data_IF_968750685814
#
_entry.id   IF_968750685814
#
_cell.length_a   1.000
_cell.length_b   1.000
_cell.length_c   1.000
_cell.angle_alpha   90.00
_cell.angle_beta   90.00
_cell.angle_gamma   90.00
#
_symmetry.space_group_name_H-M   'P 1'
#
loop_
_entity.id
_entity.type
_entity.pdbx_description
1 polymer ?
#
# COMPACT_ATOMS: atom_id res chain seq x y z
N UNK A 1 10.98 -2.88 -14.40
CA UNK A 1 9.44 -2.31 -14.41
C UNK A 1 8.92 -3.21 -16.00
N UNK A 2 7.81 -3.99 -15.14
CA UNK A 2 6.89 -4.79 -16.16
C UNK A 2 6.05 -4.17 -17.31
N UNK A 3 5.92 -4.46 -18.17
CA UNK A 3 4.60 -3.92 -19.17
C UNK A 3 3.02 -3.79 -18.35
N UNK A 4 2.76 -1.89 -18.73
CA UNK A 4 1.11 -2.77 -17.72
C UNK A 4 1.69 -1.55 -16.49
N UNK A 5 2.64 -1.66 -15.90
CA UNK A 5 3.05 -1.06 -14.67
C UNK A 5 2.54 0.68 -14.75
N UNK A 6 1.53 0.96 -13.95
CA UNK A 6 1.32 2.32 -13.29
C UNK A 6 1.63 3.20 -12.19
N UNK A 7 2.47 3.80 -12.35
CA UNK A 7 3.22 4.67 -11.46
C UNK A 7 2.54 6.00 -11.15
N UNK A 8 1.66 6.69 -10.19
CA UNK A 8 0.94 8.31 -10.57
C UNK A 8 2.01 8.63 -9.86
N UNK A 9 2.03 10.43 -9.95
CA UNK A 9 2.90 11.22 -9.72
C UNK A 9 3.39 11.49 -8.05
N UNK A 10 4.47 12.10 -8.82
CA UNK A 10 5.64 12.20 -7.22
C UNK A 10 5.75 10.87 -6.24
N UNK A 11 5.60 9.59 -6.91
CA UNK A 11 5.79 8.60 -6.21
C UNK A 11 7.29 8.32 -6.63
N UNK A 12 8.12 7.89 -5.65
CA UNK A 12 9.69 7.86 -5.54
C UNK A 12 9.56 6.22 -5.29
N UNK A 13 10.82 5.83 -6.67
CA UNK A 13 11.01 4.28 -6.70
C UNK A 13 12.64 4.06 -6.84
N UNK A 14 13.19 3.47 -5.77
CA UNK A 14 14.53 3.31 -5.33
C UNK A 14 15.32 2.34 -5.98
N UNK A 15 16.23 1.79 -5.89
CA UNK A 15 16.93 1.15 -7.23
C UNK A 15 16.75 -0.68 -7.02
N UNK A 16 17.35 -1.03 -7.76
CA UNK A 16 17.15 -3.00 -8.03
C UNK A 16 15.56 -3.16 -7.99
N UNK A 17 14.70 -2.52 -7.97
CA UNK A 17 13.52 -3.21 -7.67
C UNK A 17 13.03 -3.85 -9.02
N UNK A 18 12.13 -4.96 -9.08
CA UNK A 18 11.50 -5.39 -9.50
C UNK A 18 9.85 -5.34 -9.78
N UNK A 19 9.00 -4.65 -10.52
CA UNK A 19 7.98 -4.51 -10.21
C UNK A 19 6.80 -4.87 -11.74
N UNK A 20 6.14 -6.36 -11.33
CA UNK A 20 4.97 -6.97 -12.18
C UNK A 20 4.10 -6.23 -12.97
N UNK A 21 3.85 -6.91 -13.89
CA UNK A 21 2.45 -6.34 -14.88
C UNK A 21 1.31 -5.86 -14.08
N UNK A 22 0.78 -4.96 -14.37
CA UNK A 22 -0.38 -4.89 -13.67
C UNK A 22 -0.24 -4.21 -12.21
N UNK A 23 0.88 -3.88 -11.50
CA UNK A 23 1.07 -3.09 -10.33
C UNK A 23 0.77 -1.53 -10.66
N UNK A 24 -0.26 -1.19 -9.70
CA UNK A 24 -0.46 0.23 -9.58
C UNK A 24 -0.19 0.84 -8.20
N UNK A 25 1.28 2.06 -8.79
CA UNK A 25 1.68 2.35 -7.24
C UNK A 25 1.01 4.34 -7.23
N UNK A 26 0.31 4.51 -5.99
CA UNK A 26 0.24 5.80 -6.01
C UNK A 26 -1.59 6.35 -6.51
N UNK A 27 -2.20 5.27 -6.63
CA UNK A 27 -3.73 5.32 -6.76
C UNK A 27 -4.62 6.32 -5.62
N UNK A 28 -5.30 6.75 -5.68
CA UNK A 28 -5.73 7.53 -3.73
C UNK A 28 -6.04 6.61 -3.27
N UNK A 29 -6.00 6.61 -2.09
CA UNK A 29 -6.64 6.06 -0.58
C UNK A 29 -7.87 5.83 -0.55
N UNK A 30 -8.32 4.79 0.25
CA UNK A 30 -9.90 5.18 -0.04
C UNK A 30 -10.09 6.07 1.35
N UNK A 31 -10.39 7.24 1.02
CA UNK A 31 -10.71 8.34 2.26
C UNK A 31 -12.48 8.80 1.60
N UNK A 32 -12.92 8.65 2.77
CA UNK A 32 -14.62 9.43 2.36
C UNK A 32 -15.10 9.96 3.98
N UNK A 33 -15.72 10.88 3.75
CA UNK A 33 -15.94 11.77 5.05
C UNK A 33 -17.81 11.66 4.91
N UNK A 34 -18.65 11.62 5.84
CA UNK A 34 -19.80 12.04 5.73
C UNK A 34 -20.17 12.61 5.82
N UNK A 35 -21.34 13.59 5.04
CA UNK A 35 -21.81 14.92 5.37
C UNK A 35 -23.28 14.76 6.10
N UNK A 36 -23.60 16.35 6.84
CA UNK A 36 -25.06 15.96 6.88
C UNK A 36 -25.99 15.86 6.20
N UNK A 37 -26.07 15.34 5.03
CA UNK A 37 -27.22 14.85 4.47
C UNK A 37 -26.90 13.13 3.62
N UNK A 38 -26.27 12.71 4.66
CA UNK A 38 -25.91 11.10 4.74
C UNK A 38 -24.70 10.53 3.34
N UNK A 39 -24.80 11.55 2.30
CA UNK A 39 -23.33 11.52 1.71
C UNK A 39 -21.85 11.14 1.63
N UNK A 40 -21.21 11.02 1.23
CA UNK A 40 -19.96 10.92 1.38
C UNK A 40 -19.39 11.96 0.68
N UNK A 41 -18.24 12.78 1.13
CA UNK A 41 -17.34 13.37 0.60
C UNK A 41 -15.85 12.55 -0.13
N UNK A 42 -15.31 13.04 -1.00
CA UNK A 42 -14.00 12.57 -0.91
C UNK A 42 -13.16 13.66 -0.22
N UNK A 43 -12.11 12.59 0.65
CA UNK A 43 -10.97 13.07 0.82
C UNK A 43 -9.79 13.32 0.01
N UNK A 44 -9.03 14.34 -0.39
CA UNK A 44 -8.27 14.70 -0.94
C UNK A 44 -7.09 13.92 -0.32
N UNK A 45 -6.32 13.09 -1.30
CA UNK A 45 -5.26 12.13 -1.13
C UNK A 45 -4.03 12.78 -1.78
N UNK A 46 -2.98 13.44 -0.88
CA UNK A 46 -2.24 14.33 -1.61
C UNK A 46 -0.94 14.34 -1.07
N UNK A 47 -0.88 13.09 -0.35
CA UNK A 47 0.86 12.31 0.22
C UNK A 47 1.05 11.16 -1.40
N UNK A 48 2.20 10.23 -1.13
CA UNK A 48 2.61 9.78 -2.13
C UNK A 48 2.78 8.31 -1.73
N UNK A 49 3.70 7.74 -2.44
CA UNK A 49 4.72 6.16 -2.14
C UNK A 49 6.00 6.58 -2.11
N UNK A 50 6.13 5.94 -1.56
CA UNK A 50 7.61 5.78 -1.17
C UNK A 50 8.36 4.11 -1.14
N UNK A 51 9.07 3.65 -2.16
CA UNK A 51 9.33 2.37 -2.36
C UNK A 51 11.10 2.67 -2.20
N UNK A 52 11.75 2.19 -1.29
CA UNK A 52 13.21 1.82 -1.29
C UNK A 52 14.21 1.04 -2.24
N UNK A 53 14.64 0.38 -1.99
CA UNK A 53 15.74 -0.23 -2.60
C UNK A 53 15.51 -2.22 -2.37
N UNK A 54 15.78 -2.42 -3.25
CA UNK A 54 15.66 -4.05 -3.87
C UNK A 54 14.44 -4.79 -3.27
N UNK A 55 13.33 -4.52 -3.85
CA UNK A 55 11.97 -4.50 -3.56
C UNK A 55 11.21 -5.71 -4.72
N UNK A 56 10.28 -6.20 -4.50
CA UNK A 56 9.88 -7.26 -5.87
C UNK A 56 8.19 -6.55 -5.27
N UNK A 57 7.60 -6.63 -6.61
CA UNK A 57 6.04 -6.29 -5.91
C UNK A 57 5.31 -7.25 -7.06
N UNK A 58 4.67 -8.52 -6.60
CA UNK A 58 3.59 -9.19 -7.80
C UNK A 58 2.71 -8.47 -8.68
N UNK A 59 2.28 -9.41 -10.23
CA UNK A 59 1.63 -8.98 -10.19
C UNK A 59 -0.07 -7.97 -9.71
N UNK A 60 -0.50 -7.28 -10.32
CA UNK A 60 -1.77 -6.84 -9.88
C UNK A 60 -2.06 -6.17 -8.35
N UNK A 61 -1.02 -6.47 -7.65
CA UNK A 61 -0.78 -5.28 -6.89
C UNK A 61 -1.11 -4.18 -6.57
N UNK A 62 -1.60 -3.73 -5.42
CA UNK A 62 -1.62 -2.03 -5.64
C UNK A 62 -1.77 -1.42 -4.35
N UNK A 63 -0.81 -0.06 -4.45
CA UNK A 63 -0.02 0.73 -3.19
C UNK A 63 -0.61 1.81 -3.36
N UNK A 64 -2.01 2.13 -2.57
CA UNK A 64 -2.44 3.80 -2.41
C UNK A 64 -1.55 4.93 -1.87
N UNK A 65 -1.45 5.78 -2.20
CA UNK A 65 -1.08 7.12 -1.81
C UNK A 65 -1.29 7.35 -0.21
N UNK A 66 -0.92 8.10 0.67
CA UNK A 66 -0.64 8.30 1.47
C UNK A 66 -2.01 9.56 1.70
N UNK A 67 -2.87 9.62 3.14
CA UNK A 67 -3.86 11.09 2.74
C UNK A 67 -2.63 12.11 2.50
N UNK A 68 -2.02 12.18 3.68
CA UNK A 68 -0.35 12.75 3.93
C UNK A 68 0.86 12.47 4.11
N UNK A 69 1.57 12.51 4.07
CA UNK A 69 3.03 12.48 3.53
C UNK A 69 2.80 10.96 2.98
N UNK A 70 3.86 9.75 3.30
CA UNK A 70 3.70 8.55 2.09
C UNK A 70 3.21 7.20 2.90
N UNK A 71 2.93 6.54 1.76
CA UNK A 71 2.99 5.42 2.01
C UNK A 71 4.46 4.52 1.96
N UNK A 72 5.08 3.51 2.64
CA UNK A 72 6.50 3.08 2.69
C UNK A 72 6.31 2.18 2.62
N UNK A 73 7.33 1.55 1.17
CA UNK A 73 7.35 -0.27 1.46
C UNK A 73 9.35 -0.24 1.69
N UNK A 74 9.97 -0.72 2.28
CA UNK A 74 11.08 -0.07 3.03
C UNK A 74 11.83 -1.65 2.10
N UNK A 75 13.43 -1.49 2.19
CA UNK A 75 14.27 -2.07 1.43
C UNK A 75 14.02 -3.43 1.49
N UNK A 76 14.40 -4.71 0.67
CA UNK A 76 14.16 -5.80 0.37
C UNK A 76 12.77 -6.40 0.61
N UNK A 77 11.81 -5.74 0.81
CA UNK A 77 10.36 -6.01 0.68
C UNK A 77 10.01 -6.83 -0.24
N UNK A 78 9.35 -8.00 -0.02
CA UNK A 78 8.68 -8.66 -1.29
C UNK A 78 7.21 -9.14 -1.07
N UNK A 79 6.10 -8.52 -1.76
CA UNK A 79 5.11 -8.99 -1.95
C UNK A 79 4.92 -9.68 -3.45
N UNK A 80 3.89 -10.50 -3.14
CA UNK A 80 3.11 -11.48 -4.16
C UNK A 80 2.36 -10.73 -5.00
N UNK A 81 1.37 -11.54 -5.45
CA UNK A 81 0.15 -10.94 -6.83
C UNK A 81 -0.86 -10.77 -5.64
N UNK A 82 -1.20 -9.70 -6.22
CA UNK A 82 -3.22 -9.55 -5.91
C UNK A 82 -3.05 -8.99 -4.42
N UNK A 83 -1.99 -8.05 -4.19
CA UNK A 83 -2.02 -7.49 -2.68
C UNK A 83 -2.78 -6.05 -2.66
N UNK A 84 -3.25 -5.76 -1.61
CA UNK A 84 -3.85 -4.58 -1.59
C UNK A 84 -3.11 -3.43 -0.13
N UNK A 85 -2.43 -2.11 -0.59
CA UNK A 85 -1.81 -1.61 0.04
C UNK A 85 -2.46 -0.57 0.49
N UNK A 86 -3.16 -0.55 1.77
CA UNK A 86 -3.80 0.82 1.81
C UNK A 86 -2.68 2.39 2.18
N UNK A 87 -3.55 3.24 2.27
CA UNK A 87 -2.88 4.43 2.35
C UNK A 87 -2.29 4.48 3.70
N UNK A 88 -0.99 5.02 3.93
CA UNK A 88 -0.21 5.84 4.86
C UNK A 88 0.27 3.99 5.99
N UNK A 89 0.17 3.26 5.14
CA UNK A 89 0.61 1.85 5.46
C UNK A 89 2.37 1.92 5.52
N UNK A 90 3.15 1.36 6.34
CA UNK A 90 4.58 0.98 6.79
C UNK A 90 4.64 -0.26 6.58
N UNK A 91 5.40 -1.33 5.94
CA UNK A 91 6.22 -2.15 5.60
C UNK A 91 7.29 -2.30 5.60
N UNK A 92 7.86 -2.88 6.98
CA UNK A 92 9.31 -3.18 7.64
C UNK A 92 9.94 -4.06 6.57
N UNK A 93 11.34 -3.49 6.45
CA UNK A 93 12.40 -4.25 5.46
C UNK A 93 12.44 -5.05 5.83
N UNK A 94 13.12 -6.04 4.58
CA UNK A 94 12.68 -7.33 4.50
C UNK A 94 11.38 -8.56 5.21
N UNK A 95 10.51 -7.85 5.47
CA UNK A 95 9.21 -8.46 5.19
C UNK A 95 8.66 -9.15 4.00
N UNK A 96 7.95 -10.06 4.01
CA UNK A 96 7.49 -11.17 2.98
C UNK A 96 6.30 -11.26 3.42
N UNK A 97 4.98 -10.44 2.33
CA UNK A 97 3.76 -11.37 2.51
C UNK A 97 3.04 -11.84 1.31
N UNK A 98 2.51 -13.05 1.26
CA UNK A 98 1.87 -13.63 0.16
C UNK A 98 1.03 -13.26 -0.36
N UNK A 99 0.34 -14.20 -1.42
CA UNK A 99 -0.91 -13.27 -2.28
C UNK A 99 -2.35 -12.96 -1.23
N UNK A 100 -3.04 -12.20 -1.71
CA UNK A 100 -4.01 -11.82 -1.64
C UNK A 100 -4.26 -11.21 -0.42
N UNK A 101 -3.11 -11.18 0.34
CA UNK A 101 -3.49 -9.66 1.05
C UNK A 101 -3.89 -8.59 1.72
N UNK A 102 -4.45 -8.40 2.40
CA UNK A 102 -4.75 -6.78 2.19
C UNK A 102 -4.62 -6.27 3.54
N UNK A 103 -4.13 -5.07 3.86
CA UNK A 103 -2.92 -3.73 4.79
C UNK A 103 -4.01 -3.04 4.74
N UNK A 104 -4.60 -2.76 5.80
CA UNK A 104 -6.01 -1.35 5.52
C UNK A 104 -5.04 -0.29 6.26
N UNK A 105 -5.51 0.78 5.77
CA UNK A 105 -4.70 2.32 5.92
C UNK A 105 -4.59 2.44 7.12
N UNK A 106 -3.14 3.31 7.55
CA UNK A 106 -2.68 3.25 8.43
C UNK A 106 -1.95 2.13 9.28
N UNK A 107 -1.78 1.41 8.86
CA UNK A 107 -1.12 -0.16 9.67
C UNK A 107 0.20 0.16 9.71
N UNK A 108 0.60 0.12 10.24
CA UNK A 108 2.82 -0.81 10.48
C UNK A 108 3.19 -2.09 10.58
N UNK A 109 3.71 -2.36 9.66
CA UNK A 109 3.87 -4.32 9.54
C UNK A 109 5.44 -3.82 10.05
N UNK A 110 6.09 -4.77 10.87
CA UNK A 110 7.30 -4.89 11.47
C UNK A 110 8.13 -5.17 10.13
N UNK A 111 9.43 -5.40 10.62
CA UNK A 111 10.93 -6.10 9.63
C UNK A 111 10.63 -7.43 9.66
N UNK A 112 11.20 -8.28 8.82
CA UNK A 112 11.51 -9.18 8.99
C UNK A 112 9.97 -10.48 9.13
N UNK A 113 8.57 -9.73 8.85
CA UNK A 113 7.55 -10.28 9.00
C UNK A 113 7.39 -11.74 7.86
N UNK A 114 6.76 -12.15 8.01
CA UNK A 114 6.12 -13.28 7.35
C UNK A 114 4.60 -13.49 7.19
N UNK A 115 4.19 -13.01 6.34
CA UNK A 115 2.48 -13.05 5.75
C UNK A 115 2.03 -13.94 5.11
N UNK A 116 1.22 -14.65 5.83
CA UNK A 116 0.68 -15.88 4.82
C UNK A 116 -0.40 -15.49 3.78
N UNK A 117 -0.52 -15.99 2.89
CA UNK A 117 -1.74 -15.63 1.75
C UNK A 117 -3.08 -15.08 2.48
N UNK A 118 -4.50 -14.67 2.12
CA UNK A 118 -5.20 -14.46 2.21
C UNK A 118 -5.32 -13.65 3.89
N UNK A 119 -4.33 -12.91 4.23
CA UNK A 119 -4.71 -12.02 5.14
C UNK A 119 -4.88 -10.72 5.30
N UNK A 120 -5.78 -10.43 6.51
CA UNK A 120 -6.53 -9.25 6.61
C UNK A 120 -6.14 -8.90 7.65
N UNK A 121 -5.21 -7.11 7.48
CA UNK A 121 -4.77 -6.64 8.37
C UNK A 121 -5.47 -5.30 8.46
N UNK A 122 -6.24 -5.23 9.68
CA UNK A 122 -7.04 -4.11 9.97
C UNK A 122 -6.26 -3.29 11.07
N UNK A 123 -6.50 -1.83 11.43
CA UNK A 123 -6.57 -0.98 12.21
C UNK A 123 -7.96 -1.34 13.40
N UNK A 124 -7.42 -1.86 14.33
CA UNK A 124 -8.87 -2.09 15.43
C UNK A 124 -8.58 -0.41 15.72
N UNK A 125 -9.81 0.35 14.74
CA UNK A 125 -10.52 1.32 15.54
C UNK A 125 -11.43 0.80 16.44
N UNK A 126 -10.68 1.20 18.24
CA UNK A 126 -11.74 0.73 19.33
C UNK A 126 -13.39 1.15 18.63
N UNK A 127 -14.07 0.47 18.55
CA UNK A 127 -15.72 0.82 18.32
C UNK A 127 -16.30 1.13 19.27
N UNK A 128 -16.18 2.37 20.32
CA UNK A 128 -17.39 2.36 21.12
C UNK A 128 -18.27 2.92 21.09
N UNK A 129 -19.15 1.89 21.48
CA UNK A 129 -20.59 2.03 21.49
C UNK A 129 -21.11 2.93 22.18
#
# INVERSE_FOLDING_TARGET
IFPNVTIYNECKIGKDNIIHSGVIIGADGFGFAPNDNKNYKKISQIGNVVILDNVEIGANTTIDRATMGSTRINSGVKLDNLIQIGHNVEVGSNTVIATQTCIAGSSKVGQRCMIGGQVAISVCQSCTF
#
